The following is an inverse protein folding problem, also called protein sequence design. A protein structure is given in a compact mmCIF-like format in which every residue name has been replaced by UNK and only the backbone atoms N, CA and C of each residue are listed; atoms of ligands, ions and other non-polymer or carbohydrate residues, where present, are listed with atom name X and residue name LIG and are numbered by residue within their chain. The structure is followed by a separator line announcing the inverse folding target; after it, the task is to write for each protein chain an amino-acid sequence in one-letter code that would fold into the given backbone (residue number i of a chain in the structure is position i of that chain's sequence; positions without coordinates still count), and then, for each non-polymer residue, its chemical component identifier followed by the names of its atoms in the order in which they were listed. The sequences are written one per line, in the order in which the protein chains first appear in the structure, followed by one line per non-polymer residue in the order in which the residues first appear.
data_IF_736732253626
#
_entry.id   IF_736732253626
#
_cell.length_a   1.000
_cell.length_b   1.000
_cell.length_c   1.000
_cell.angle_alpha   90.00
_cell.angle_beta   90.00
_cell.angle_gamma   90.00
#
_symmetry.space_group_name_H-M   'P 1'
#
loop_
_entity.id
_entity.type
_entity.pdbx_description
1 polymer ?
#
# COMPACT_ATOMS: atom_id res chain seq x y z
N UNK A 1 -15.16 1.86 15.01
CA UNK A 1 -14.75 2.69 13.85
C UNK A 1 -13.89 3.90 14.44
N UNK A 2 -15.24 4.84 14.80
CA UNK A 2 -14.08 6.10 15.61
C UNK A 2 -13.00 5.73 16.60
N UNK A 3 -12.63 5.06 17.35
CA UNK A 3 -11.97 4.83 18.49
C UNK A 3 -10.54 4.11 17.60
N UNK A 4 -10.68 3.78 16.52
CA UNK A 4 -9.54 3.05 15.58
C UNK A 4 -9.02 3.75 14.36
N UNK A 5 -9.71 5.19 13.97
CA UNK A 5 -9.05 6.20 13.27
C UNK A 5 -10.13 6.05 12.12
N UNK A 6 -10.60 5.37 12.12
CA UNK A 6 -12.14 4.86 10.35
C UNK A 6 -12.98 5.83 10.32
N UNK A 7 -13.27 7.69 10.50
CA UNK A 7 -13.44 8.29 10.58
C UNK A 7 -14.95 8.18 9.70
N UNK A 8 -14.14 8.21 8.32
CA UNK A 8 -15.36 8.19 7.57
C UNK A 8 -16.53 6.69 7.26
N UNK A 9 -16.05 5.54 7.58
CA UNK A 9 -16.71 4.44 7.95
C UNK A 9 -18.04 4.71 9.34
N UNK A 10 -16.94 5.70 10.29
CA UNK A 10 -18.23 5.49 11.10
C UNK A 10 -19.43 6.77 10.99
N UNK A 11 -18.70 7.64 10.10
CA UNK A 11 -20.03 8.67 9.38
C UNK A 11 -21.00 7.97 8.42
N UNK A 12 -20.29 7.17 7.53
CA UNK A 12 -21.50 6.56 6.74
C UNK A 12 -22.35 5.68 7.45
N UNK A 13 -21.70 4.47 8.88
CA UNK A 13 -22.75 3.62 9.39
C UNK A 13 -23.58 4.51 9.95
N UNK A 14 -23.29 5.56 10.65
CA UNK A 14 -24.06 6.64 11.55
C UNK A 14 -25.12 6.83 10.39
N UNK A 15 -24.58 7.54 9.20
CA UNK A 15 -25.77 8.02 8.37
C UNK A 15 -27.05 6.95 8.12
N UNK A 16 -26.45 5.88 7.25
CA UNK A 16 -27.07 4.57 6.92
C UNK A 16 -28.11 4.49 8.32
N UNK A 17 -27.96 4.32 9.34
CA UNK A 17 -28.36 3.51 10.74
C UNK A 17 -29.43 4.64 11.11
N UNK A 18 -28.98 6.05 11.17
CA UNK A 18 -30.17 6.53 11.72
C UNK A 18 -31.31 6.97 10.75
N UNK A 19 -30.81 6.92 9.10
CA UNK A 19 -31.98 6.64 8.28
C UNK A 19 -32.64 5.75 8.50
N UNK A 20 -32.30 4.75 8.43
CA UNK A 20 -32.56 3.57 8.64
C UNK A 20 -33.74 3.77 9.52
N UNK A 21 -33.38 3.72 11.08
CA UNK A 21 -34.12 4.24 12.64
C UNK A 21 -35.63 5.35 11.89
N UNK A 22 -35.18 6.55 11.09
CA UNK A 22 -36.15 7.48 11.08
C UNK A 22 -37.03 6.94 9.84
N UNK A 23 -36.85 5.54 8.66
CA UNK A 23 -37.67 5.68 8.15
C UNK A 23 -38.46 4.09 8.88
N UNK A 24 -38.44 3.62 9.15
CA UNK A 24 -38.73 2.45 10.06
C UNK A 24 -39.15 2.58 11.28
N UNK A 25 -38.70 3.56 11.92
CA UNK A 25 -39.26 3.88 13.33
C UNK A 25 -40.74 4.53 13.22
N UNK A 26 -40.98 5.66 11.85
CA UNK A 26 -41.92 6.69 11.75
C UNK A 26 -43.31 5.87 10.96
N UNK A 27 -44.67 5.85 11.56
CA UNK A 27 -45.58 5.65 10.15
C UNK A 27 -46.13 6.35 8.89
N UNK A 28 -45.35 7.54 9.39
CA UNK A 28 -45.39 8.53 7.75
C UNK A 28 -44.31 8.22 6.85
N UNK A 29 -43.36 7.23 6.88
CA UNK A 29 -42.66 7.01 6.17
C UNK A 29 -42.99 5.69 5.72
N UNK A 30 -43.84 5.09 5.50
CA UNK A 30 -44.02 3.92 5.06
C UNK A 30 -43.65 3.38 3.56
N UNK A 31 -44.04 4.37 2.52
CA UNK A 31 -43.57 4.11 1.43
C UNK A 31 -41.93 4.71 1.54
N UNK A 32 -41.08 4.80 1.84
CA UNK A 32 -39.74 5.12 2.22
C UNK A 32 -39.05 4.10 2.14
N UNK A 33 -39.80 2.95 3.25
CA UNK A 33 -39.35 1.41 3.30
C UNK A 33 -38.95 0.83 2.17
N UNK A 34 -39.58 0.80 1.37
CA UNK A 34 -39.73 0.06 0.17
C UNK A 34 -37.88 0.36 -0.77
N UNK A 35 -38.07 1.81 -0.71
CA UNK A 35 -36.60 2.46 -1.63
C UNK A 35 -35.64 2.58 -0.66
N UNK A 36 -35.49 2.62 0.53
CA UNK A 36 -34.68 2.45 1.49
C UNK A 36 -33.39 1.28 1.45
N UNK A 37 -33.44 0.14 0.98
CA UNK A 37 -32.78 -0.93 0.68
C UNK A 37 -31.75 -0.07 -0.87
N UNK A 38 -32.61 -0.34 -1.42
CA UNK A 38 -31.83 0.59 -2.93
C UNK A 38 -31.08 1.93 -2.63
N UNK A 39 -31.49 2.30 -1.78
CA UNK A 39 -30.72 4.17 -1.38
C UNK A 39 -29.49 3.57 -0.46
N UNK A 40 -29.37 2.64 0.58
CA UNK A 40 -28.86 2.54 1.24
C UNK A 40 -27.79 1.69 0.47
N UNK A 41 -28.00 1.33 -0.63
CA UNK A 41 -27.09 0.32 -1.56
C UNK A 41 -26.13 1.03 -2.19
N UNK A 42 -27.25 2.40 -2.80
CA UNK A 42 -26.42 3.59 -3.89
C UNK A 42 -25.33 4.03 -2.42
N UNK A 43 -26.20 4.88 -1.12
CA UNK A 43 -24.86 5.78 -0.76
C UNK A 43 -23.73 5.43 -0.45
N UNK A 44 -24.01 3.41 -0.07
CA UNK A 44 -22.70 2.61 0.04
C UNK A 44 -21.44 2.38 -1.02
N UNK A 45 -22.28 2.01 -2.45
CA UNK A 45 -21.60 1.86 -3.41
C UNK A 45 -21.33 2.39 -4.23
N UNK A 46 -21.98 3.74 -4.47
CA UNK A 46 -21.62 4.73 -4.98
C UNK A 46 -21.19 6.13 -4.92
N UNK A 47 -22.20 6.51 -3.58
CA UNK A 47 -22.03 7.91 -3.30
C UNK A 47 -20.77 8.02 -2.49
N UNK A 48 -20.49 7.25 -1.59
CA UNK A 48 -19.59 7.02 -0.24
C UNK A 48 -18.19 7.02 -1.15
N UNK A 49 -17.84 5.52 -2.23
CA UNK A 49 -16.67 6.25 -3.15
C UNK A 49 -16.27 7.05 -3.76
N UNK A 50 -17.67 7.87 -4.20
CA UNK A 50 -17.39 8.64 -5.37
C UNK A 50 -16.80 9.99 -4.24
N UNK A 51 -17.59 10.32 -2.86
CA UNK A 51 -17.35 11.50 -2.26
C UNK A 51 -15.60 11.24 -1.57
N UNK A 52 -15.22 9.80 -1.59
CA UNK A 52 -13.90 9.04 -1.27
C UNK A 52 -13.04 9.71 -1.93
N UNK A 53 -13.02 9.62 -3.39
CA UNK A 53 -12.15 9.60 -4.54
C UNK A 53 -12.61 11.24 -4.68
N UNK A 54 -13.30 12.36 -4.30
CA UNK A 54 -13.58 13.44 -4.70
C UNK A 54 -12.51 14.57 -3.25
N UNK A 55 -12.40 13.56 -2.16
CA UNK A 55 -11.76 14.19 -0.50
C UNK A 55 -10.13 13.40 -1.21
N UNK A 56 -9.81 12.63 -1.64
CA UNK A 56 -8.43 12.11 -2.49
C UNK A 56 -7.90 13.37 -3.58
N UNK A 57 -8.73 13.58 -4.02
CA UNK A 57 -8.06 14.72 -4.99
C UNK A 57 -7.72 15.96 -4.14
N UNK A 58 -8.08 16.03 -3.34
CA UNK A 58 -7.33 17.34 -2.20
C UNK A 58 -6.52 16.77 -1.14
N UNK A 59 -5.44 15.97 -1.66
CA UNK A 59 -4.91 15.29 -0.89
C UNK A 59 -3.25 14.84 -1.82
N UNK A 60 -1.93 14.52 -1.19
CA UNK A 60 -1.26 14.30 -1.53
C UNK A 60 -0.95 12.60 -1.95
N UNK A 61 -2.22 12.09 -2.17
CA UNK A 61 -2.08 10.14 -1.69
C UNK A 61 -1.49 10.02 -2.93
N UNK A 62 -0.88 9.17 -2.53
CA UNK A 62 0.63 8.77 -4.09
C UNK A 62 1.11 7.77 -4.13
N UNK A 63 1.93 6.84 -4.83
CA UNK A 63 3.23 5.92 -4.66
C UNK A 63 4.16 6.55 -3.60
N UNK A 64 4.11 7.77 -3.57
CA UNK A 64 5.18 7.70 -2.47
C UNK A 64 4.85 8.07 -0.54
N UNK A 65 3.29 8.96 -0.95
CA UNK A 65 2.38 9.23 0.35
C UNK A 65 1.90 8.48 0.34
N UNK A 66 1.18 7.36 1.07
CA UNK A 66 0.55 6.32 1.17
C UNK A 66 0.20 6.12 2.83
N UNK A 67 0.89 6.34 3.84
CA UNK A 67 0.57 5.99 5.18
C UNK A 67 0.67 7.46 5.80
N UNK A 68 -0.34 7.10 7.18
CA UNK A 68 -0.32 8.38 7.54
C UNK A 68 0.50 8.69 8.55
N UNK A 69 0.35 10.23 9.44
CA UNK A 69 1.99 10.57 9.85
C UNK A 69 1.93 9.58 10.98
N UNK A 70 0.88 8.96 11.47
CA UNK A 70 1.46 8.02 12.66
C UNK A 70 2.32 6.98 12.26
N UNK A 71 1.87 6.04 11.04
CA UNK A 71 2.21 5.38 10.68
C UNK A 71 3.71 5.46 10.07
N UNK A 72 4.12 6.22 9.31
CA UNK A 72 5.10 6.93 8.96
C UNK A 72 6.18 6.93 10.62
N UNK A 73 5.91 7.90 11.23
CA UNK A 73 6.41 8.10 12.29
C UNK A 73 6.86 6.35 13.23
N UNK A 74 5.94 5.67 13.51
CA UNK A 74 5.90 4.18 13.38
C UNK A 74 7.14 3.33 12.57
N UNK A 75 7.18 3.47 11.30
CA UNK A 75 8.02 3.15 10.43
C UNK A 75 9.50 3.71 10.08
N UNK A 76 9.76 4.62 10.84
CA UNK A 76 10.96 5.61 11.38
C UNK A 76 11.70 4.92 12.42
N UNK A 77 10.60 5.22 13.63
CA UNK A 77 11.53 4.65 15.07
C UNK A 77 12.04 3.40 14.78
N UNK A 78 11.01 2.41 13.74
CA UNK A 78 11.70 0.97 13.76
C UNK A 78 12.80 1.27 13.01
N UNK A 79 13.32 2.33 12.29
CA UNK A 79 14.91 2.18 11.49
C UNK A 79 15.89 1.94 12.77
N UNK A 80 17.02 1.54 12.26
CA UNK A 80 18.36 1.21 13.43
C UNK A 80 19.64 1.48 11.97
N UNK A 81 20.46 2.19 12.65
CA UNK A 81 21.98 2.29 11.83
C UNK A 81 23.09 1.82 12.80
N UNK A 82 24.27 1.36 12.23
CA UNK A 82 25.14 0.57 12.75
C UNK A 82 26.13 1.83 13.82
N UNK A 83 25.75 1.87 15.13
CA UNK A 83 26.67 2.79 15.91
C UNK A 83 28.15 2.34 15.70
N UNK A 84 28.58 1.26 15.80
CA UNK A 84 29.72 0.26 16.10
C UNK A 84 30.39 -0.81 15.70
N UNK A 85 31.10 -1.54 16.07
CA UNK A 85 31.89 -2.62 15.57
C UNK A 85 30.95 -3.49 15.10
N UNK A 86 31.35 -4.00 14.08
CA UNK A 86 30.88 -5.82 13.25
C UNK A 86 31.35 -6.73 13.48
N UNK A 87 30.56 -7.68 14.40
CA UNK A 87 31.09 -8.74 14.74
C UNK A 87 30.88 -10.37 13.97
N UNK A 88 31.20 -11.51 13.36
CA UNK A 88 31.06 -12.32 12.41
C UNK A 88 30.61 -13.21 12.98
N UNK A 89 29.35 -13.56 12.81
CA UNK A 89 28.37 -14.41 13.40
C UNK A 89 28.88 -16.29 12.78
N UNK A 90 28.66 -17.23 13.53
CA UNK A 90 28.14 -18.72 13.02
C UNK A 90 26.97 -18.67 13.91
N UNK A 91 26.33 -19.39 13.23
CA UNK A 91 25.15 -20.58 13.56
C UNK A 91 25.61 -22.03 13.86
N UNK A 92 25.78 -22.67 15.13
CA UNK A 92 25.53 -23.96 15.17
C UNK A 92 24.31 -24.39 15.42
N UNK A 93 24.23 -25.87 14.81
CA UNK A 93 23.03 -26.74 15.16
C UNK A 93 23.84 -27.75 16.65
N UNK A 94 22.87 -27.60 17.90
CA UNK A 94 23.38 -28.74 18.84
C UNK A 94 22.53 -29.73 18.93
N UNK A 95 22.79 -30.87 19.90
CA UNK A 95 21.80 -31.75 20.06
C UNK A 95 20.44 -31.01 20.79
N UNK A 96 20.51 -29.92 21.68
CA UNK A 96 19.33 -29.31 22.02
C UNK A 96 18.73 -28.35 21.66
N UNK A 97 19.62 -27.81 20.62
CA UNK A 97 18.65 -26.26 19.72
C UNK A 97 19.65 -25.88 18.93
N UNK A 98 20.13 -24.63 19.08
CA UNK A 98 20.99 -23.77 18.10
C UNK A 98 21.42 -22.70 19.37
N UNK A 99 22.72 -22.39 18.61
CA UNK A 99 23.79 -22.15 19.89
C UNK A 99 24.15 -20.55 18.26
N UNK A 100 24.19 -18.96 19.01
CA UNK A 100 24.80 -18.44 18.04
C UNK A 100 26.10 -18.07 18.91
N UNK A 101 27.00 -18.12 17.81
CA UNK A 101 28.87 -17.68 18.37
C UNK A 101 29.33 -16.08 17.44
N UNK A 102 29.66 -15.28 18.28
CA UNK A 102 30.27 -14.26 17.78
C UNK A 102 31.10 -14.27 18.14
N UNK A 103 32.58 -13.50 17.49
CA UNK A 103 34.16 -13.45 17.12
C UNK A 103 34.17 -12.02 17.47
N UNK A 104 34.53 -11.92 18.78
CA UNK A 104 34.92 -10.23 19.44
C UNK A 104 36.49 -10.59 19.23
N UNK A 105 37.75 -10.11 18.17
CA UNK A 105 38.82 -10.34 18.71
C UNK A 105 39.74 -11.49 18.59
N UNK A 106 40.16 -12.40 19.29
CA UNK A 106 40.67 -13.49 20.09
C UNK A 106 39.50 -14.48 20.81
N UNK A 107 38.42 -13.34 21.50
CA UNK A 107 37.12 -14.21 22.15
C UNK A 107 36.14 -14.72 21.52
N UNK A 108 35.86 -15.94 21.98
CA UNK A 108 34.41 -16.48 21.65
C UNK A 108 33.36 -16.12 22.02
N UNK A 109 32.40 -15.55 21.80
CA UNK A 109 31.09 -15.33 22.61
C UNK A 109 29.92 -16.15 22.02
N UNK A 110 29.40 -17.01 22.89
CA UNK A 110 28.62 -17.78 22.47
C UNK A 110 26.95 -17.57 23.20
N UNK A 111 25.58 -17.71 22.68
CA UNK A 111 24.32 -17.63 23.43
C UNK A 111 24.32 -19.26 24.11
N UNK A 112 23.41 -18.92 25.07
CA UNK A 112 22.33 -20.29 25.56
C UNK A 112 22.19 -21.12 24.23
N UNK A 113 21.94 -22.39 24.78
CA UNK A 113 21.04 -23.04 23.33
C UNK A 113 20.11 -22.47 23.22
N UNK A 114 19.60 -22.48 21.99
CA UNK A 114 18.02 -21.61 21.67
C UNK A 114 17.59 -22.15 20.73
N UNK A 115 16.42 -22.47 20.63
CA UNK A 115 15.21 -23.22 19.60
C UNK A 115 15.07 -21.60 18.82
N UNK A 116 15.04 -21.58 17.89
CA UNK A 116 14.99 -20.76 16.84
C UNK A 116 13.20 -20.79 16.21
N UNK A 117 12.37 -20.20 17.31
CA UNK A 117 10.77 -20.59 16.92
C UNK A 117 10.40 -18.86 17.90
N UNK A 118 9.00 -18.72 17.73
CA UNK A 118 8.87 -17.41 17.36
C UNK A 118 8.76 -17.54 19.04
N UNK A 119 8.89 -18.04 20.07
CA UNK A 119 9.03 -17.89 21.56
C UNK A 119 10.36 -16.92 21.79
N UNK A 120 11.35 -16.77 21.10
CA UNK A 120 12.73 -15.95 20.92
C UNK A 120 12.04 -14.72 20.11
N UNK A 121 11.58 -14.60 19.30
CA UNK A 121 11.25 -13.12 18.71
C UNK A 121 11.07 -11.67 19.90
N UNK A 122 12.30 -11.01 19.59
CA UNK A 122 12.32 -9.57 20.63
C UNK A 122 12.54 -9.71 22.13
N UNK A 123 13.52 -10.83 22.26
CA UNK A 123 14.01 -11.44 23.68
C UNK A 123 15.30 -10.53 23.36
N UNK A 124 16.17 -10.60 25.11
CA UNK A 124 17.44 -9.86 25.00
C UNK A 124 17.86 -11.13 25.82
N UNK A 125 19.62 -11.57 24.91
CA UNK A 125 20.15 -12.82 25.37
C UNK A 125 21.51 -12.77 25.67
N UNK A 126 22.00 -13.01 26.27
CA UNK A 126 23.24 -12.66 27.15
C UNK A 126 24.00 -13.52 26.39
N UNK A 127 24.99 -13.42 26.23
CA UNK A 127 25.91 -13.82 25.51
C UNK A 127 27.06 -14.22 26.31
N UNK A 128 28.17 -15.41 26.68
CA UNK A 128 29.12 -15.52 27.52
C UNK A 128 29.98 -16.26 26.86
N UNK A 129 31.85 -15.54 27.37
CA UNK A 129 32.84 -16.34 26.94
C UNK A 129 33.21 -17.70 26.97
N UNK A 130 33.35 -17.94 25.82
CA UNK A 130 33.41 -19.91 26.13
C UNK A 130 34.79 -20.03 24.52
N UNK A 131 35.21 -20.96 25.08
CA UNK A 131 36.92 -21.73 24.34
C UNK A 131 36.60 -22.10 23.32
N UNK A 132 35.57 -22.71 22.66
CA UNK A 132 35.18 -23.77 21.79
C UNK A 132 33.29 -24.29 22.14
N UNK A 133 32.62 -24.43 21.31
CA UNK A 133 30.85 -24.70 21.03
C UNK A 133 30.95 -25.73 20.22
N UNK A 134 30.74 -27.26 20.69
CA UNK A 134 30.23 -28.13 20.25
C UNK A 134 29.39 -28.06 19.70
N UNK A 135 28.92 -28.14 17.80
CA UNK A 135 28.03 -28.29 17.43
C UNK A 135 28.61 -28.08 15.68
N UNK A 136 27.26 -28.54 14.79
CA UNK A 136 27.68 -28.37 13.20
C UNK A 136 27.39 -27.15 12.97
N UNK A 137 28.18 -26.34 11.69
CA UNK A 137 27.70 -24.95 11.23
C UNK A 137 26.60 -25.08 10.00
N UNK A 138 25.19 -24.55 11.05
CA UNK A 138 24.23 -24.27 9.56
C UNK A 138 24.86 -23.53 8.82
N UNK A 139 24.39 -24.35 7.56
CA UNK A 139 24.50 -23.52 6.01
C UNK A 139 24.02 -22.16 5.79
N UNK A 140 23.99 -21.58 4.94
CA UNK A 140 23.17 -19.83 4.95
C UNK A 140 21.68 -20.22 4.66
N UNK A 141 21.55 -20.85 3.92
CA UNK A 141 20.08 -21.48 4.14
C UNK A 141 19.50 -21.41 4.88
N UNK A 142 19.68 -22.03 5.95
CA UNK A 142 19.28 -21.92 7.45
C UNK A 142 19.12 -20.52 7.92
N UNK A 143 19.83 -19.98 8.06
CA UNK A 143 20.20 -18.27 8.40
C UNK A 143 19.35 -17.51 7.56
N UNK A 144 19.03 -18.07 6.20
CA UNK A 144 18.19 -17.19 5.53
C UNK A 144 16.76 -17.21 5.82
N UNK A 145 16.40 -19.14 6.17
CA UNK A 145 15.09 -19.01 7.12
C UNK A 145 14.65 -18.50 8.11
N UNK A 146 15.94 -18.65 9.05
CA UNK A 146 15.24 -18.20 10.65
C UNK A 146 15.64 -16.06 10.34
N UNK A 147 15.58 -15.72 9.70
CA UNK A 147 16.22 -14.66 9.52
C UNK A 147 15.27 -13.23 10.18
N UNK A 148 14.12 -13.64 9.89
CA UNK A 148 12.80 -12.81 10.61
C UNK A 148 12.78 -12.70 11.88
N UNK A 149 13.04 -13.98 12.33
CA UNK A 149 13.62 -14.22 14.03
C UNK A 149 14.60 -13.18 14.48
N UNK A 150 16.06 -14.17 13.97
CA UNK A 150 17.29 -13.66 14.25
C UNK A 150 17.51 -11.93 13.91
N UNK A 151 16.64 -11.19 13.51
CA UNK A 151 16.90 -9.76 13.39
C UNK A 151 15.66 -8.98 14.21
N UNK A 152 15.45 -9.48 15.34
CA UNK A 152 13.96 -8.90 16.42
C UNK A 152 14.83 -9.51 17.71
N UNK A 153 16.43 -10.10 17.41
CA UNK A 153 16.77 -10.37 18.90
C UNK A 153 17.83 -9.61 18.65
N UNK A 154 18.45 -8.69 20.44
CA UNK A 154 19.20 -8.61 20.49
C UNK A 154 20.21 -9.10 21.62
N UNK A 155 21.30 -9.62 21.01
CA UNK A 155 22.35 -10.60 21.86
C UNK A 155 23.30 -9.23 22.93
N UNK A 156 23.35 -9.62 23.61
CA UNK A 156 23.69 -8.59 25.07
C UNK A 156 25.37 -9.12 25.23
N UNK A 157 26.61 -8.31 25.08
CA UNK A 157 27.72 -8.53 25.28
C UNK A 157 28.06 -8.64 26.69
N UNK A 158 29.33 -9.23 26.95
CA UNK A 158 29.36 -9.36 28.60
C UNK A 158 29.91 -7.95 29.10
N UNK A 159 29.66 -6.80 27.79
CA UNK A 159 30.51 -5.45 28.20
C UNK A 159 29.39 -4.89 28.64
N UNK A 160 28.08 -5.48 28.17
CA UNK A 160 26.72 -4.43 28.50
C UNK A 160 25.99 -3.93 27.02
N UNK A 161 26.50 -4.03 25.96
CA UNK A 161 26.25 -3.72 24.83
C UNK A 161 25.24 -5.08 24.34
N UNK A 162 24.36 -4.03 23.67
CA UNK A 162 23.72 -5.03 22.87
C UNK A 162 23.70 -5.12 21.24
N UNK A 163 24.17 -6.14 21.11
CA UNK A 163 24.33 -5.85 19.28
C UNK A 163 23.16 -6.94 18.41
N UNK A 164 22.81 -5.87 17.34
CA UNK A 164 21.71 -6.57 16.45
C UNK A 164 22.20 -7.39 15.08
N UNK A 165 21.44 -8.74 14.52
CA UNK A 165 21.89 -8.78 12.93
C UNK A 165 21.65 -7.96 12.08
N UNK A 166 23.35 -7.19 11.48
CA UNK A 166 22.67 -6.10 10.50
C UNK A 166 23.33 -6.99 9.18
N UNK A 167 23.55 -7.95 8.52
CA UNK A 167 23.64 -8.95 7.65
C UNK A 167 23.40 -10.51 7.65
N UNK A 168 23.03 -11.35 7.06
CA UNK A 168 23.70 -12.61 6.92
C UNK A 168 24.70 -13.20 7.23
N UNK A 169 25.76 -12.91 7.83
CA UNK A 169 27.02 -13.09 8.40
C UNK A 169 27.27 -12.28 9.84
N UNK A 170 27.04 -10.72 9.87
CA UNK A 170 26.96 -9.80 11.01
C UNK A 170 26.23 -9.80 11.82
N UNK A 171 26.55 -9.37 12.84
CA UNK A 171 25.79 -8.59 14.00
C UNK A 171 27.24 -7.42 14.25
N UNK A 172 26.13 -6.65 14.69
CA UNK A 172 26.85 -5.15 15.03
C UNK A 172 26.27 -4.17 16.21
N UNK A 173 26.46 -3.39 17.10
CA UNK A 173 26.41 -2.75 17.80
C UNK A 173 24.83 -1.78 16.76
N UNK A 174 24.25 -1.65 17.07
CA UNK A 174 22.93 -0.71 16.60
C UNK A 174 21.90 0.21 17.68
N UNK A 175 21.93 1.33 16.94
CA UNK A 175 20.68 2.27 17.92
C UNK A 175 20.17 2.12 16.63
N UNK A 176 18.68 3.47 16.96
CA UNK A 176 18.07 3.67 16.32
C UNK A 176 18.17 4.77 15.63
N UNK A 177 17.82 4.83 14.49
CA UNK A 177 18.05 6.10 13.34
C UNK A 177 17.26 6.90 14.25
N UNK A 178 16.17 6.94 14.32
CA UNK A 178 15.50 7.82 14.49
C UNK A 178 14.95 7.88 15.82
N UNK A 179 14.30 8.73 16.85
CA UNK A 179 14.00 8.85 18.02
C UNK A 179 13.14 10.11 18.39
N UNK A 180 11.51 9.96 18.38
CA UNK A 180 10.74 10.49 18.64
C UNK A 180 10.82 11.60 19.92
N UNK A 181 10.72 12.74 19.63
CA UNK A 181 11.06 13.76 20.91
C UNK A 181 9.27 14.24 21.47
N UNK A 182 9.45 14.52 22.80
CA UNK A 182 8.19 14.66 23.81
C UNK A 182 7.14 15.45 23.64
N UNK A 183 7.50 16.12 21.93
CA UNK A 183 6.70 16.70 21.31
C UNK A 183 5.61 15.76 20.51
N UNK A 184 5.95 14.46 20.28
CA UNK A 184 5.31 14.09 19.79
C UNK A 184 5.20 13.92 18.06
N UNK A 185 6.19 14.77 17.33
CA UNK A 185 5.92 14.88 15.90
C UNK A 185 7.32 15.36 15.65
N UNK A 186 8.48 15.96 16.23
CA UNK A 186 9.94 15.74 15.66
C UNK A 186 10.51 14.69 16.31
N UNK A 187 11.56 14.21 15.27
CA UNK A 187 12.43 13.28 15.30
C UNK A 187 13.67 14.06 15.44
N UNK A 188 14.61 13.41 16.52
CA UNK A 188 15.85 13.35 16.52
C UNK A 188 16.93 12.27 15.60
N UNK A 189 17.89 12.42 14.69
CA UNK A 189 17.86 11.49 14.04
C UNK A 189 19.81 11.16 14.63
N UNK A 190 20.13 10.12 15.03
CA UNK A 190 20.68 9.44 15.67
C UNK A 190 22.06 9.42 15.43
N UNK A 191 22.17 9.48 14.46
CA UNK A 191 23.37 9.76 13.47
C UNK A 191 24.06 10.68 13.04
N UNK A 192 22.88 12.00 13.09
CA UNK A 192 23.61 13.11 12.41
C UNK A 192 23.35 14.17 13.58
N UNK A 193 22.71 14.17 14.41
CA UNK A 193 22.35 14.94 15.52
C UNK A 193 21.23 15.83 15.44
N UNK A 194 20.55 15.83 13.98
CA UNK A 194 19.89 16.89 12.97
C UNK A 194 18.39 16.34 13.50
N UNK A 195 17.44 17.28 13.80
CA UNK A 195 16.07 17.38 14.16
C UNK A 195 15.04 17.20 12.67
N UNK A 196 14.53 16.57 12.56
CA UNK A 196 13.68 16.43 11.54
C UNK A 196 12.04 16.65 12.05
N UNK A 197 11.92 17.73 11.30
CA UNK A 197 10.09 17.87 11.39
C UNK A 197 9.16 16.97 10.31
N UNK A 198 7.60 16.36 10.60
CA UNK A 198 6.91 16.85 9.49
C UNK A 198 6.77 17.86 8.58
N UNK A 199 7.00 18.00 7.28
CA UNK A 199 6.78 19.21 6.56
C UNK A 199 5.44 18.35 5.85
N UNK A 200 4.39 19.49 5.99
CA UNK A 200 3.04 19.22 6.03
C UNK A 200 2.39 19.56 4.62
N UNK A 201 3.49 20.75 3.96
CA UNK A 201 3.59 20.76 2.38
C UNK A 201 3.73 19.30 1.49
N UNK A 202 4.83 18.94 1.55
CA UNK A 202 5.02 17.93 0.83
C UNK A 202 4.59 17.02 1.18
N UNK A 203 4.52 16.53 2.42
CA UNK A 203 3.92 15.01 3.01
C UNK A 203 5.34 14.17 3.80
N UNK A 204 6.22 14.66 3.97
CA UNK A 204 7.56 14.13 4.47
C UNK A 204 8.42 15.03 5.69
N UNK A 205 8.99 13.38 6.23
CA UNK A 205 10.19 14.18 7.32
C UNK A 205 10.67 14.80 6.65
N UNK A 206 11.68 15.81 7.22
CA UNK A 206 12.38 17.09 6.37
C UNK A 206 13.42 17.27 7.71
N UNK A 207 14.55 17.50 7.43
CA UNK A 207 15.53 18.31 8.72
C UNK A 207 15.47 19.60 8.86
N UNK A 208 15.37 20.28 10.06
CA UNK A 208 15.11 21.59 10.25
C UNK A 208 16.28 22.60 10.57
N UNK A 209 16.63 23.84 10.11
CA UNK A 209 17.75 24.85 10.48
C UNK A 209 17.11 24.77 12.28
N UNK A 210 18.23 25.72 12.80
CA UNK A 210 18.21 26.21 14.32
C UNK A 210 16.86 27.71 14.02
N UNK A 211 16.58 27.50 13.22
CA UNK A 211 15.69 29.05 12.71
C UNK A 211 13.89 28.12 12.82
N UNK A 212 13.88 26.74 12.53
CA UNK A 212 12.59 26.02 12.36
C UNK A 212 12.82 25.89 10.43
N UNK A 213 13.48 26.47 9.91
CA UNK A 213 13.18 26.33 8.36
C UNK A 213 13.29 24.79 7.67
N UNK A 214 12.91 24.42 7.18
CA UNK A 214 13.13 23.05 6.31
C UNK A 214 14.22 23.21 5.49
N UNK A 215 15.14 22.37 5.68
CA UNK A 215 16.44 22.38 4.90
C UNK A 215 17.03 20.98 4.79
N UNK A 216 17.33 21.11 3.79
CA UNK A 216 18.39 19.56 3.22
C UNK A 216 17.24 18.39 2.48
N UNK A 217 17.38 17.47 2.44
CA UNK A 217 16.48 16.24 1.72
C UNK A 217 15.29 15.35 2.61
N UNK A 218 14.44 15.47 2.11
CA UNK A 218 13.30 14.31 2.68
C UNK A 218 13.51 13.03 3.12
N UNK A 219 13.07 12.39 3.78
CA UNK A 219 13.39 10.71 4.03
C UNK A 219 11.96 10.34 3.94
N UNK A 220 12.58 9.18 3.35
CA UNK A 220 10.90 8.10 2.80
C UNK A 220 10.57 7.49 4.12
N UNK A 221 9.31 7.04 4.57
CA UNK A 221 8.43 6.98 3.94
C UNK A 221 7.49 8.40 4.38
N UNK A 222 7.00 8.68 2.81
CA UNK A 222 5.60 10.09 2.91
C UNK A 222 4.35 9.76 3.30
N UNK A 223 3.84 10.94 4.13
CA UNK A 223 2.58 10.69 4.92
C UNK A 223 1.83 11.16 4.04
N UNK A 224 0.28 11.04 3.93
CA UNK A 224 -0.83 11.86 3.24
C UNK A 224 -1.05 13.17 3.88
N UNK A 225 -0.88 14.16 3.23
CA UNK A 225 -1.63 15.87 3.40
C UNK A 225 -2.03 16.36 2.67
N UNK A 226 -2.86 16.77 3.22
CA UNK A 226 -4.25 18.00 2.52
C UNK A 226 -3.21 19.24 1.20
N UNK A 227 -3.37 18.80 0.22
CA UNK A 227 -2.49 19.97 -0.50
C UNK A 227 -3.68 21.12 -1.26
N UNK A 228 -5.24 21.05 -0.85
CA UNK A 228 -6.26 22.06 -1.51
C UNK A 228 -6.39 21.44 -2.54
N UNK A 229 -6.38 22.90 -3.60
CA UNK A 229 -6.61 22.53 -5.05
C UNK A 229 -5.39 22.39 -5.50
N UNK A 230 -4.46 22.28 -5.18
CA UNK A 230 -2.87 22.24 -5.91
C UNK A 230 -2.92 20.62 -7.47
N UNK A 231 -3.79 19.73 -6.90
CA UNK A 231 -3.66 19.15 -8.32
C UNK A 231 -4.30 19.11 -9.18
N UNK A 232 -5.88 20.18 -8.95
CA UNK A 232 -6.77 20.53 -10.35
C UNK A 232 -5.97 21.70 -10.84
N UNK A 233 -5.35 22.51 -9.97
CA UNK A 233 -3.79 23.77 -10.79
C UNK A 233 -3.29 23.18 -11.24
N UNK A 234 -2.60 21.70 -11.21
CA UNK A 234 -1.37 21.43 -11.95
C UNK A 234 -1.91 20.95 -12.64
N UNK A 235 -3.17 20.68 -13.49
CA UNK A 235 -3.54 20.31 -14.72
C UNK A 235 -3.94 21.16 -16.01
N UNK A 236 -4.26 22.83 -15.15
CA UNK A 236 -4.29 23.81 -16.17
C UNK A 236 -3.05 24.53 -16.54
N UNK A 237 -2.31 24.61 -15.31
CA UNK A 237 -0.81 25.20 -15.91
C UNK A 237 0.65 24.40 -15.97
N UNK A 238 0.28 23.78 -16.09
CA UNK A 238 1.25 22.33 -16.79
C UNK A 238 1.06 22.61 -17.83
N UNK A 239 1.99 22.89 -18.84
CA UNK A 239 1.83 22.57 -20.47
C UNK A 239 1.82 21.23 -20.91
N UNK A 240 2.50 20.62 -20.33
CA UNK A 240 2.68 19.33 -20.53
C UNK A 240 1.71 18.53 -20.10
N UNK A 241 0.88 18.45 -19.53
CA UNK A 241 -0.48 17.75 -18.83
C UNK A 241 -1.18 18.63 -19.84
N UNK A 242 -1.64 19.51 -19.94
CA UNK A 242 -2.67 20.01 -20.25
C UNK A 242 -2.92 19.55 -22.10
N UNK A 243 -2.09 20.12 -22.87
CA UNK A 243 -2.19 19.60 -24.19
C UNK A 243 -2.68 18.25 -24.84
N UNK A 244 -2.22 17.34 -23.93
CA UNK A 244 -2.73 15.65 -24.15
C UNK A 244 -3.92 15.34 -23.42
N UNK A 245 -4.65 16.14 -22.35
CA UNK A 245 -5.49 16.14 -21.67
C UNK A 245 -6.97 16.72 -22.79
N UNK A 246 -6.58 18.02 -22.95
CA UNK A 246 -7.76 18.28 -24.07
C UNK A 246 -8.01 17.30 -25.42
N UNK A 247 -6.91 17.62 -25.88
CA UNK A 247 -7.04 16.66 -26.97
C UNK A 247 -7.34 14.91 -27.01
N UNK A 248 -7.42 14.32 -25.65
CA UNK A 248 -7.88 13.20 -25.35
C UNK A 248 -9.38 13.32 -24.77
N UNK A 249 -9.69 14.54 -24.60
CA UNK A 249 -11.02 15.06 -24.11
C UNK A 249 -11.71 14.96 -25.27
N UNK A 250 -11.53 15.90 -26.06
CA UNK A 250 -12.12 15.97 -27.63
C UNK A 250 -11.98 14.95 -28.01
N UNK A 251 -11.63 13.71 -28.18
CA UNK A 251 -11.61 12.65 -28.84
C UNK A 251 -12.15 11.62 -28.07
N UNK A 252 -12.11 12.23 -26.99
CA UNK A 252 -12.88 10.63 -26.42
C UNK A 252 -14.60 11.04 -26.31
N UNK A 253 -14.95 12.51 -26.25
CA UNK A 253 -16.24 13.02 -26.56
C UNK A 253 -16.57 12.43 -27.88
N UNK A 254 -15.77 12.65 -29.19
CA UNK A 254 -16.20 12.49 -30.40
C UNK A 254 -16.69 10.53 -30.26
N UNK A 255 -15.46 10.01 -29.50
CA UNK A 255 -15.67 8.73 -29.85
C UNK A 255 -16.95 8.51 -29.14
N UNK A 256 -17.17 8.97 -27.81
CA UNK A 256 -18.68 8.43 -27.31
C UNK A 256 -19.76 8.45 -28.05
N UNK A 257 -19.67 9.82 -29.29
CA UNK A 257 -20.83 10.48 -28.96
C UNK A 257 -21.05 9.59 -30.35
N UNK A 258 -20.06 8.79 -31.56
CA UNK A 258 -19.80 8.21 -32.48
C UNK A 258 -20.56 6.91 -32.01
N UNK A 259 -20.03 6.22 -31.21
CA UNK A 259 -20.38 4.90 -30.68
C UNK A 259 -21.90 4.75 -30.58
N UNK A 260 -22.40 5.93 -29.62
CA UNK A 260 -24.29 5.95 -29.18
C UNK A 260 -24.55 6.18 -30.32
N UNK A 261 -24.64 6.93 -31.30
CA UNK A 261 -25.25 7.24 -32.53
C UNK A 261 -25.16 5.51 -33.66
N UNK A 262 -24.28 5.49 -33.52
CA UNK A 262 -23.75 3.76 -34.53
C UNK A 262 -24.37 2.68 -34.01
N UNK A 263 -24.38 2.71 -32.34
CA UNK A 263 -24.98 1.63 -31.83
C UNK A 263 -26.55 1.86 -31.66
N UNK A 264 -27.09 3.18 -31.37
CA UNK A 264 -28.21 3.31 -31.71
C UNK A 264 -29.18 3.22 -33.15
N UNK A 265 -28.44 3.87 -34.17
CA UNK A 265 -29.07 3.28 -35.51
C UNK A 265 -28.95 1.64 -35.53
N UNK A 266 -27.71 1.83 -35.69
CA UNK A 266 -27.90 -0.18 -36.04
C UNK A 266 -28.42 -0.92 -35.36
N UNK A 267 -28.50 -0.88 -33.68
CA UNK A 267 -29.53 -1.84 -33.03
C UNK A 267 -30.66 -1.22 -33.31
N UNK A 268 -31.44 -0.18 -33.83
CA UNK A 268 -32.97 0.01 -33.84
C UNK A 268 -33.28 -0.61 -35.20
N UNK A 269 -32.33 -0.60 -36.25
CA UNK A 269 -32.32 -0.85 -37.47
C UNK A 269 -32.62 -2.38 -37.51
N UNK A 270 -31.51 -2.75 -37.01
CA UNK A 270 -31.61 -4.54 -36.72
C UNK A 270 -33.03 -5.20 -35.55
N UNK A 271 -33.29 -4.10 -34.60
CA UNK A 271 -34.32 -4.84 -34.19
C UNK A 271 -35.77 -4.47 -34.82
N UNK A 272 -35.78 -3.64 -35.58
CA UNK A 272 -37.07 -3.43 -36.24
C UNK A 272 -37.31 -4.41 -37.34
N UNK A 273 -36.31 -4.81 -38.00
CA UNK A 273 -35.97 -5.97 -39.13
C UNK A 273 -36.04 -7.54 -38.57
N UNK A 274 -35.51 -7.68 -36.89
CA UNK A 274 -35.52 -9.15 -36.81
C UNK A 274 -36.99 -9.13 -36.30
N UNK A 275 -38.13 -7.97 -35.90
CA UNK A 275 -39.32 -8.21 -35.84
C UNK A 275 -40.27 -8.09 -36.94
N UNK A 276 -39.79 -8.28 -37.81
CA UNK A 276 -40.89 -8.02 -39.00
C UNK A 276 -41.56 -9.71 -39.33
N UNK A 277 -42.89 -9.62 -39.22
CA UNK A 277 -43.77 -11.05 -39.25
C UNK A 277 -43.20 -11.94 -40.33
N UNK A 278 -42.64 -11.09 -41.84
CA UNK A 278 -42.36 -12.39 -42.67
C UNK A 278 -41.04 -12.68 -42.98
N UNK A 279 -39.90 -12.05 -41.87
CA UNK A 279 -38.81 -12.32 -41.72
C UNK A 279 -39.14 -14.47 -41.37
N UNK A 280 -38.79 -15.32 -42.36
CA UNK A 280 -38.39 -16.72 -42.25
C UNK A 280 -37.25 -16.92 -41.33
N UNK A 281 -37.21 -17.71 -39.84
CA UNK A 281 -35.94 -17.87 -39.22
C UNK A 281 -35.93 -16.68 -38.06
N UNK A 282 -36.37 -15.46 -37.85
CA UNK A 282 -36.43 -14.75 -37.20
C UNK A 282 -35.70 -15.21 -35.63
N UNK A 283 -36.26 -16.32 -35.31
CA UNK A 283 -35.93 -16.78 -33.70
C UNK A 283 -34.03 -16.92 -33.96
N UNK A 284 -33.58 -17.54 -35.04
CA UNK A 284 -32.30 -17.78 -35.36
C UNK A 284 -31.46 -16.54 -34.76
N UNK A 285 -32.33 -15.28 -35.89
CA UNK A 285 -31.35 -14.04 -35.73
C UNK A 285 -31.58 -13.69 -35.04
N UNK A 286 -32.64 -13.56 -34.00
CA UNK A 286 -32.05 -12.84 -32.75
C UNK A 286 -31.55 -13.80 -31.82
N UNK A 287 -30.59 -14.68 -31.68
CA UNK A 287 -30.41 -15.12 -30.63
C UNK A 287 -28.70 -14.85 -31.61
N UNK A 288 -28.16 -14.99 -32.93
CA UNK A 288 -27.29 -14.47 -33.49
C UNK A 288 -26.61 -13.37 -33.30
N UNK A 289 -27.89 -12.36 -33.14
CA UNK A 289 -27.02 -10.66 -32.85
C UNK A 289 -27.32 -10.52 -31.62
N UNK A 290 -27.26 -11.09 -30.63
CA UNK A 290 -27.22 -10.72 -29.15
C UNK A 290 -26.23 -11.60 -28.71
N UNK A 291 -25.47 -12.54 -29.60
CA UNK A 291 -24.06 -13.13 -29.17
C UNK A 291 -23.31 -12.62 -28.86
N UNK A 292 -22.50 -11.30 -29.33
CA UNK A 292 -21.51 -10.77 -29.10
C UNK A 292 -21.51 -10.10 -27.81
N UNK A 293 -22.55 -9.74 -27.14
CA UNK A 293 -22.99 -9.61 -26.28
C UNK A 293 -23.22 -10.41 -24.92
N UNK A 294 -23.13 -11.68 -25.24
CA UNK A 294 -23.60 -12.78 -24.35
C UNK A 294 -21.71 -13.23 -24.01
N UNK A 295 -21.31 -12.86 -24.86
CA UNK A 295 -19.25 -13.09 -24.37
C UNK A 295 -19.01 -11.87 -23.72
N UNK A 296 -18.49 -12.43 -22.44
CA UNK A 296 -17.56 -11.13 -21.66
C UNK A 296 -16.68 -10.54 -23.36
N UNK A 297 -16.31 -9.02 -22.54
CA UNK A 297 -16.28 -8.13 -23.49
C UNK A 297 -14.11 -8.60 -23.54
N UNK A 298 -13.66 -8.28 -22.89
CA UNK A 298 -12.58 -8.96 -22.23
C UNK A 298 -11.93 -9.64 -23.36
N UNK A 299 -12.32 -10.94 -23.90
CA UNK A 299 -12.33 -11.91 -24.83
C UNK A 299 -12.13 -11.72 -26.04
N UNK A 300 -13.20 -11.03 -26.74
CA UNK A 300 -13.44 -9.85 -27.47
C UNK A 300 -12.86 -9.11 -28.22
N UNK A 301 -12.41 -8.51 -27.11
CA UNK A 301 -11.44 -7.27 -27.44
C UNK A 301 -10.01 -7.85 -27.68
N UNK A 302 -9.35 -8.91 -26.74
CA UNK A 302 -8.21 -9.42 -27.39
C UNK A 302 -8.38 -9.93 -28.55
N UNK A 303 -9.45 -10.79 -28.95
CA UNK A 303 -9.55 -11.28 -30.30
C UNK A 303 -9.48 -10.49 -31.70
N UNK A 304 -10.41 -9.33 -31.00
CA UNK A 304 -9.96 -8.14 -32.20
C UNK A 304 -8.60 -7.35 -31.62
N UNK A 305 -7.98 -7.33 -30.87
CA UNK A 305 -6.33 -7.08 -30.73
C UNK A 305 -5.74 -7.73 -31.69
N UNK A 306 -5.83 -9.28 -31.79
CA UNK A 306 -4.97 -10.25 -32.58
C UNK A 306 -5.87 -9.96 -34.04
N UNK A 307 -6.93 -9.83 -34.57
CA UNK A 307 -7.73 -9.73 -36.15
C UNK A 307 -6.59 -8.33 -36.51
N UNK A 308 -6.70 -7.43 -35.81
CA UNK A 308 -5.84 -5.79 -35.96
C UNK A 308 -4.23 -6.07 -36.21
N UNK A 309 -4.10 -7.27 -35.65
CA UNK A 309 -2.43 -6.71 -35.49
C UNK A 309 -1.58 -6.83 -37.33
N UNK A 310 -1.18 -5.45 -37.38
CA UNK A 310 -0.45 -5.38 -38.24
C UNK A 310 0.64 -5.96 -39.21
N UNK A 311 1.62 -6.78 -38.50
CA UNK A 311 2.04 -7.63 -38.93
C UNK A 311 1.57 -9.06 -39.75
N UNK A 312 0.75 -9.81 -39.75
CA UNK A 312 0.19 -10.83 -40.35
C UNK A 312 -0.82 -10.18 -41.77
N UNK A 313 -0.88 -8.87 -41.72
CA UNK A 313 -1.19 -8.18 -42.79
C UNK A 313 -0.48 -7.72 -44.12
N UNK A 314 0.98 -8.05 -43.79
CA UNK A 314 1.75 -7.27 -44.94
C UNK A 314 3.03 -8.19 -45.29
N UNK A 315 2.95 -9.82 -44.90
CA UNK A 315 3.70 -10.97 -45.01
C UNK A 315 2.95 -11.64 -46.37
N UNK A 316 1.69 -11.13 -46.91
CA UNK A 316 1.54 -12.01 -47.98
C UNK A 316 1.20 -10.83 -49.40
#
# INVERSE_FOLDING_TARGET
MYSRGEVAFALLTLIITALALYIFGSKKTYAHRYIYPGIAGMILFILFPLAYTVNLAFTNYSAKNQLSLERAQSVLEGRTFQSGESFSFTLLKTAGGHVITVQDGEQTLATPEINLTKEIEGQDITLSVVDSVAGEKEPIKSIIKSRPILSTVDLIMPNGDAIRMSGLRKFAAVEQLFTLQDDGRSMLNNETDQIFMPNMDTGFYQPVDENGNFVGNSVSPGFVVGVGTHNFERVWKDEGIKEPFISIFIWTVIFSVCTVVFTLVIGLVLASVVQWEELKGRALYRVLLILPYAVPAFISILIFKGLFNQSLVRST
#
